data_IF_428531955626
#
_entry.id   IF_428531955626
#
_cell.length_a   1.000
_cell.length_b   1.000
_cell.length_c   1.000
_cell.angle_alpha   90.00
_cell.angle_beta   90.00
_cell.angle_gamma   90.00
#
_symmetry.space_group_name_H-M   'P 1'
#
loop_
_entity.id
_entity.type
_entity.pdbx_description
1 polymer ?
#
# COMPACT_ATOMS: atom_id res chain seq x y z
N UNK A 1 -0.63 -15.44 -11.63
CA UNK A 1 0.01 -15.62 -9.92
C UNK A 1 1.31 -14.53 -10.35
N UNK A 2 2.08 -15.04 -11.30
CA UNK A 2 3.57 -14.27 -11.76
C UNK A 2 3.25 -12.72 -11.64
N UNK A 3 2.45 -12.07 -12.80
CA UNK A 3 2.10 -10.54 -12.94
C UNK A 3 2.00 -9.89 -12.08
N UNK A 4 1.55 -10.82 -10.62
CA UNK A 4 0.96 -9.59 -9.50
C UNK A 4 2.28 -9.92 -8.44
N UNK A 5 3.37 -10.85 -9.00
CA UNK A 5 4.16 -11.00 -7.73
C UNK A 5 5.75 -9.85 -8.49
N UNK A 6 5.23 -10.19 -9.78
CA UNK A 6 6.68 -9.01 -10.46
C UNK A 6 5.79 -7.33 -10.35
N UNK A 7 5.30 -7.31 -10.52
CA UNK A 7 4.24 -6.00 -10.12
C UNK A 7 4.78 -5.74 -8.86
N UNK A 8 4.42 -6.38 -7.57
CA UNK A 8 4.53 -6.16 -6.21
C UNK A 8 6.22 -5.59 -6.03
N UNK A 9 6.89 -6.51 -6.57
CA UNK A 9 8.23 -6.33 -6.33
C UNK A 9 8.76 -5.11 -6.87
N UNK A 10 8.51 -5.33 -8.21
CA UNK A 10 8.89 -3.66 -9.30
C UNK A 10 8.67 -2.10 -8.02
N UNK A 11 7.32 -2.75 -8.08
CA UNK A 11 7.10 -1.36 -7.36
C UNK A 11 7.66 -1.07 -5.42
N UNK A 12 8.20 -2.45 -5.68
CA UNK A 12 8.47 -2.39 -3.76
C UNK A 12 9.77 -2.13 -3.77
N UNK A 13 10.71 -2.53 -4.97
CA UNK A 13 12.03 -1.72 -5.11
C UNK A 13 12.18 0.05 -5.44
N UNK A 14 11.36 -0.41 -6.07
CA UNK A 14 10.77 1.53 -6.57
C UNK A 14 10.64 2.40 -5.41
N UNK A 15 9.75 2.06 -4.42
CA UNK A 15 9.98 2.41 -3.13
C UNK A 15 10.98 2.36 -2.27
N UNK A 16 11.49 1.58 -2.23
CA UNK A 16 12.71 1.45 -1.52
C UNK A 16 13.99 2.68 -2.16
N UNK A 17 13.61 2.52 -3.30
CA UNK A 17 14.84 3.42 -4.06
C UNK A 17 14.23 5.10 -3.49
N UNK A 18 12.99 5.12 -3.31
CA UNK A 18 12.64 6.64 -3.11
C UNK A 18 12.77 6.46 -1.77
N UNK A 19 12.38 5.48 -0.82
CA UNK A 19 12.61 5.71 0.62
C UNK A 19 14.39 6.11 1.04
N UNK A 20 15.20 5.49 0.25
CA UNK A 20 16.87 5.91 0.39
C UNK A 20 16.80 7.01 -0.12
N UNK A 21 16.22 7.79 -1.51
CA UNK A 21 16.81 8.74 -1.51
C UNK A 21 16.76 9.55 -0.68
N UNK A 22 14.53 9.87 -0.18
CA UNK A 22 14.57 10.97 1.05
C UNK A 22 14.94 10.80 2.05
N UNK A 23 15.56 9.44 2.58
CA UNK A 23 16.54 9.55 3.77
C UNK A 23 17.94 10.16 3.63
N UNK A 24 18.22 9.84 2.47
CA UNK A 24 19.65 10.61 2.15
C UNK A 24 19.32 12.23 2.19
N UNK A 25 18.55 12.60 1.57
CA UNK A 25 18.51 14.20 1.39
C UNK A 25 17.24 14.78 2.04
N UNK A 26 16.45 14.28 2.71
CA UNK A 26 15.72 14.87 3.56
C UNK A 26 15.97 14.62 5.45
N UNK A 27 16.44 13.45 5.67
CA UNK A 27 16.60 13.04 6.78
C UNK A 27 16.80 13.99 8.25
N UNK A 28 17.62 14.60 7.95
CA UNK A 28 18.03 15.65 9.22
C UNK A 28 17.23 16.83 8.68
N UNK A 29 16.56 17.41 8.09
CA UNK A 29 15.73 18.42 7.66
C UNK A 29 14.58 17.98 9.24
N UNK A 30 14.19 16.41 8.39
CA UNK A 30 12.86 15.47 8.80
C UNK A 30 13.03 15.53 10.66
N UNK A 31 14.20 15.21 10.75
CA UNK A 31 14.39 14.95 12.09
C UNK A 31 14.96 16.67 12.84
N UNK A 32 15.24 17.33 12.34
CA UNK A 32 15.12 18.47 13.21
C UNK A 32 13.61 19.02 13.22
N UNK A 33 12.95 18.92 12.62
CA UNK A 33 11.85 19.70 12.33
C UNK A 33 10.65 18.87 13.59
N UNK A 34 10.70 17.61 13.44
CA UNK A 34 9.80 16.90 13.82
C UNK A 34 10.29 16.18 15.05
N UNK A 35 11.38 15.79 15.52
CA UNK A 35 12.32 15.27 16.72
C UNK A 35 11.31 15.24 17.92
N UNK A 36 11.30 16.64 18.42
CA UNK A 36 10.70 17.04 19.46
C UNK A 36 9.23 16.76 19.38
N UNK A 37 8.25 16.70 18.65
CA UNK A 37 6.54 16.32 18.77
C UNK A 37 6.44 15.03 18.44
N UNK A 38 7.36 14.25 17.53
CA UNK A 38 6.73 12.52 17.81
C UNK A 38 7.88 11.92 18.59
N UNK A 39 9.00 12.43 19.33
CA UNK A 39 10.13 11.25 20.00
C UNK A 39 8.88 10.07 20.30
N UNK A 40 8.21 10.22 21.27
CA UNK A 40 7.46 9.35 21.79
C UNK A 40 7.01 8.36 20.83
N UNK A 41 5.98 8.70 19.52
CA UNK A 41 5.96 7.70 18.40
C UNK A 41 7.05 7.25 18.00
N UNK A 42 8.25 7.92 17.33
CA UNK A 42 8.96 7.39 16.84
C UNK A 42 9.76 5.86 17.70
N UNK A 43 9.83 6.33 19.06
CA UNK A 43 10.00 5.43 19.85
C UNK A 43 9.15 3.86 20.07
N UNK A 44 7.99 3.87 20.04
CA UNK A 44 6.79 3.29 19.90
C UNK A 44 6.68 2.36 18.47
N UNK A 45 7.13 2.86 17.30
CA UNK A 45 6.74 2.77 16.61
C UNK A 45 8.32 1.94 15.94
N UNK A 46 9.66 2.11 16.52
CA UNK A 46 10.80 1.05 16.02
C UNK A 46 10.36 0.01 17.15
N UNK A 47 9.95 -0.12 18.26
CA UNK A 47 9.97 -1.63 18.68
C UNK A 47 9.22 -2.44 17.78
N UNK A 48 8.46 -2.26 16.90
CA UNK A 48 7.43 -3.09 16.33
C UNK A 48 7.58 -2.70 14.61
N UNK A 49 8.29 -1.77 13.94
CA UNK A 49 8.66 -1.34 12.84
C UNK A 49 7.98 -1.65 11.88
N UNK A 50 8.06 -3.14 11.14
CA UNK A 50 8.00 -3.83 10.19
C UNK A 50 6.64 -4.16 10.84
N UNK A 51 5.59 -4.84 12.18
CA UNK A 51 4.37 -4.83 11.89
C UNK A 51 3.58 -3.52 11.99
N UNK A 52 3.91 -2.48 12.36
CA UNK A 52 2.66 -1.09 11.86
C UNK A 52 3.07 -1.19 10.93
N UNK A 53 4.36 -0.80 9.92
CA UNK A 53 4.56 -0.09 8.45
C UNK A 53 3.51 -1.62 7.83
N UNK A 54 3.71 -2.63 7.95
CA UNK A 54 3.11 -3.62 6.98
C UNK A 54 1.01 -3.86 7.38
N UNK A 55 0.93 -3.46 8.16
CA UNK A 55 -0.06 -3.35 8.46
C UNK A 55 -1.21 -1.62 7.87
N UNK A 56 0.01 -0.56 8.00
CA UNK A 56 -0.25 1.14 7.37
C UNK A 56 -0.45 0.37 5.87
N UNK A 57 0.66 -0.54 5.34
CA UNK A 57 0.68 -1.01 4.46
C UNK A 57 -0.89 -1.59 3.08
N UNK A 58 -1.04 -2.74 4.38
CA UNK A 58 -2.00 -3.36 3.94
C UNK A 58 -3.47 -2.91 3.91
N UNK A 59 -3.83 -1.76 4.68
CA UNK A 59 -4.72 -0.89 5.14
C UNK A 59 -5.21 -0.05 3.43
N UNK A 60 -4.02 0.03 2.40
CA UNK A 60 -4.14 1.29 1.94
C UNK A 60 -3.05 2.52 1.92
N UNK A 61 -2.73 2.36 3.31
CA UNK A 61 -1.85 3.47 3.80
C UNK A 61 -2.98 4.89 4.24
N UNK A 62 -4.06 4.06 4.77
CA UNK A 62 -5.08 5.16 5.44
C UNK A 62 -5.61 6.14 4.36
N UNK A 63 -5.16 6.23 3.00
CA UNK A 63 -5.81 7.13 2.14
C UNK A 63 -4.69 8.32 1.84
N UNK A 64 -3.44 7.67 2.02
CA UNK A 64 -2.23 8.92 2.48
C UNK A 64 -1.99 8.27 0.72
N UNK A 65 -1.31 9.56 -0.14
CA UNK A 65 -0.74 9.43 -1.37
C UNK A 65 0.34 8.77 -1.30
N UNK A 66 0.33 8.11 -2.42
CA UNK A 66 1.75 6.57 -2.41
C UNK A 66 3.45 7.35 -2.30
N UNK A 67 3.51 8.27 -2.32
CA UNK A 67 4.45 9.13 -2.36
C UNK A 67 5.05 9.54 -0.94
N UNK A 68 3.89 9.85 -0.17
CA UNK A 68 4.18 10.08 1.28
C UNK A 68 4.54 8.97 2.16
N UNK A 69 3.31 7.68 1.56
CA UNK A 69 3.77 6.44 2.44
C UNK A 69 5.00 5.90 2.37
N UNK A 70 5.88 6.20 1.57
CA UNK A 70 7.42 6.06 1.30
C UNK A 70 8.11 7.17 1.95
N UNK A 71 7.72 8.31 2.54
CA UNK A 71 8.60 9.19 2.65
C UNK A 71 8.55 8.72 4.43
N UNK A 72 6.98 8.74 4.47
CA UNK A 72 6.83 9.13 5.82
C UNK A 72 7.50 7.92 7.23
N UNK A 73 8.18 6.58 6.43
CA UNK A 73 9.10 5.77 7.34
C UNK A 73 10.85 6.74 7.20
N UNK A 74 11.23 7.53 6.50
CA UNK A 74 12.27 8.21 7.66
C UNK A 74 12.01 9.05 8.64
N UNK A 75 10.64 9.45 8.88
CA UNK A 75 10.72 10.26 10.02
C UNK A 75 10.98 9.08 11.31
N UNK A 76 10.67 8.01 11.18
CA UNK A 76 11.03 6.89 12.17
C UNK A 76 12.14 6.29 12.15
N UNK A 77 12.74 6.70 11.21
CA UNK A 77 13.94 6.18 10.82
C UNK A 77 14.25 4.65 10.74
N UNK A 78 13.30 4.13 10.01
CA UNK A 78 12.90 2.47 9.55
C UNK A 78 14.29 2.15 8.70
N UNK A 79 14.40 0.78 9.70
CA UNK A 79 15.06 -0.27 8.57
C UNK A 79 15.26 -0.40 7.35
N UNK A 80 15.91 -0.16 6.48
CA UNK A 80 15.31 -1.06 5.45
C UNK A 80 15.20 -1.91 5.00
N UNK A 81 15.55 -3.24 5.48
CA UNK A 81 14.78 -4.59 5.51
C UNK A 81 13.67 -5.29 5.76
N UNK A 82 13.07 -3.89 7.02
CA UNK A 82 11.69 -4.10 7.37
C UNK A 82 10.93 -3.39 6.71
N UNK A 83 11.45 -2.22 5.88
CA UNK A 83 10.87 -1.22 4.90
C UNK A 83 10.24 -2.32 3.86
N UNK A 84 11.45 -2.65 3.25
CA UNK A 84 10.97 -3.60 1.73
C UNK A 84 10.02 -4.82 2.08
N UNK A 85 10.59 -5.44 3.18
CA UNK A 85 9.41 -7.04 3.22
C UNK A 85 8.17 -6.14 3.47
N UNK A 86 8.16 -5.54 4.88
CA UNK A 86 6.89 -4.88 4.66
C UNK A 86 5.90 -4.40 3.73
N UNK A 87 6.42 -3.71 2.95
CA UNK A 87 6.05 -3.28 1.58
C UNK A 87 5.60 -4.44 0.76
N UNK A 88 6.54 -5.34 0.31
CA UNK A 88 5.84 -6.45 -0.19
C UNK A 88 4.65 -6.97 0.21
N UNK A 89 4.92 -7.41 1.28
CA UNK A 89 3.60 -8.23 1.97
C UNK A 89 2.27 -7.38 2.13
N UNK A 90 2.00 -6.16 2.65
CA UNK A 90 1.81 -5.46 2.86
C UNK A 90 1.07 -4.88 1.36
N UNK A 91 1.12 -4.88 0.36
CA UNK A 91 0.84 -4.30 -1.01
C UNK A 91 0.67 -5.45 -2.46
N UNK A 92 0.81 -6.81 -1.58
CA UNK A 92 0.81 -7.80 -2.31
C UNK A 92 -0.55 -7.89 -2.49
N UNK A 93 -1.73 -8.04 -1.49
CA UNK A 93 -3.56 -8.10 -1.59
C UNK A 93 -4.02 -6.95 -2.58
N UNK A 94 -3.59 -5.86 -2.38
CA UNK A 94 -3.89 -4.70 -3.81
C UNK A 94 -3.68 -4.77 -4.65
N UNK A 95 -2.11 -5.32 -5.45
CA UNK A 95 -1.96 -5.74 -6.38
C UNK A 95 -2.02 -7.05 -7.11
N UNK A 96 -2.83 -8.14 -6.13
CA UNK A 96 -3.38 -9.23 -6.92
C UNK A 96 -4.47 -8.60 -7.39
N UNK A 97 -5.75 -7.88 -6.52
CA UNK A 97 -6.92 -7.23 -6.75
C UNK A 97 -6.75 -6.49 -7.95
N UNK A 98 -6.03 -5.69 -8.04
CA UNK A 98 -5.88 -4.88 -9.70
C UNK A 98 -5.67 -5.35 -10.91
N UNK A 99 -4.18 -6.70 -10.51
CA UNK A 99 -3.92 -7.30 -11.83
C UNK A 99 -5.36 -8.39 -11.87
N UNK A 100 -6.41 -8.62 -11.23
CA UNK A 100 -7.27 -9.78 -11.57
C UNK A 100 -7.96 -9.03 -12.48
N UNK A 101 -8.68 -7.86 -11.73
CA UNK A 101 -9.87 -6.94 -12.63
C UNK A 101 -8.89 -6.37 -13.81
N UNK A 102 -7.80 -6.23 -14.14
CA UNK A 102 -7.14 -5.95 -15.52
C UNK A 102 -7.38 -7.13 -16.27
N UNK A 103 -7.19 -8.33 -15.80
CA UNK A 103 -6.85 -9.79 -16.27
C UNK A 103 -8.81 -9.90 -16.92
N UNK A 104 -9.53 -9.24 -15.73
CA UNK A 104 -11.41 -9.58 -16.07
C UNK A 104 -11.55 -9.01 -17.87
N UNK A 105 -11.20 -7.48 -17.25
CA UNK A 105 -11.30 -6.68 -18.62
C UNK A 105 -10.29 -7.45 -19.51
N UNK A 106 -9.65 -7.19 -19.81
CA UNK A 106 -9.12 -7.95 -20.99
C UNK A 106 -9.71 -9.26 -21.67
N UNK A 107 -10.19 -10.41 -20.72
CA UNK A 107 -11.20 -11.21 -21.27
C UNK A 107 -11.98 -10.63 -21.68
N UNK A 108 -12.93 -9.96 -21.38
CA UNK A 108 -14.19 -9.31 -21.26
C UNK A 108 -14.20 -9.28 -23.12
N UNK A 109 -12.80 -7.81 -23.01
CA UNK A 109 -13.15 -7.21 -24.62
C UNK A 109 -12.73 -8.42 -25.49
N UNK A 110 -11.72 -9.70 -24.99
CA UNK A 110 -11.39 -10.60 -26.32
C UNK A 110 -12.81 -11.83 -27.22
N UNK A 111 -13.53 -11.59 -25.55
CA UNK A 111 -15.09 -12.61 -25.87
C UNK A 111 -16.04 -11.63 -26.05
N UNK A 112 -16.40 -10.55 -26.28
CA UNK A 112 -17.15 -10.05 -26.37
C UNK A 112 -16.77 -9.36 -27.61
N UNK A 113 -18.25 -8.96 -28.65
CA UNK A 113 -18.33 -8.87 -29.98
C UNK A 113 -18.91 -6.87 -29.87
N UNK A 114 -19.59 -7.00 -28.84
CA UNK A 114 -19.99 -5.76 -28.62
C UNK A 114 -19.18 -5.00 -27.02
N UNK A 115 -18.94 -3.94 -26.81
CA UNK A 115 -18.62 -3.52 -25.51
C UNK A 115 -19.52 -3.02 -24.95
N UNK A 116 -19.79 -3.83 -23.94
CA UNK A 116 -21.38 -2.95 -23.14
C UNK A 116 -20.74 -2.72 -21.60
N UNK A 117 -20.58 -1.54 -20.92
CA UNK A 117 -20.18 -1.45 -19.67
C UNK A 117 -20.87 -2.23 -18.64
N UNK A 118 -21.99 -2.32 -18.53
CA UNK A 118 -22.84 -3.23 -17.52
C UNK A 118 -22.97 -4.89 -17.53
N UNK A 119 -22.58 -5.26 -18.61
CA UNK A 119 -22.15 -6.87 -18.94
C UNK A 119 -20.51 -6.73 -18.29
N UNK A 120 -19.91 -6.20 -18.64
CA UNK A 120 -18.57 -5.86 -18.07
C UNK A 120 -18.47 -5.99 -16.29
N UNK A 121 -19.11 -4.95 -15.49
CA UNK A 121 -19.43 -4.98 -14.58
C UNK A 121 -20.21 -6.03 -13.70
N UNK A 122 -20.77 -6.87 -14.54
CA UNK A 122 -21.50 -8.10 -14.25
C UNK A 122 -20.88 -9.35 -13.95
N UNK A 123 -19.36 -9.57 -14.85
CA UNK A 123 -18.50 -10.29 -15.25
C UNK A 123 -17.99 -11.07 -13.78
N UNK A 124 -18.03 -12.14 -13.63
CA UNK A 124 -17.32 -12.82 -11.74
C UNK A 124 -15.85 -12.28 -11.67
N UNK A 125 -14.89 -12.11 -13.02
CA UNK A 125 -14.16 -11.91 -12.87
C UNK A 125 -13.32 -10.30 -12.57
N UNK A 126 -14.84 -9.78 -12.22
CA UNK A 126 -14.52 -7.79 -12.11
C UNK A 126 -15.43 -7.64 -10.90
N UNK A 127 -16.68 -8.20 -10.45
CA UNK A 127 -17.16 -7.88 -9.38
C UNK A 127 -16.97 -8.40 -7.66
N UNK A 128 -16.44 -9.53 -8.48
CA UNK A 128 -15.59 -10.62 -7.04
C UNK A 128 -14.32 -10.01 -6.32
N UNK A 129 -13.51 -9.16 -7.27
CA UNK A 129 -11.91 -8.78 -7.26
C UNK A 129 -12.48 -6.90 -6.17
N UNK A 130 -13.91 -6.39 -7.10
CA UNK A 130 -13.86 -5.01 -6.43
C UNK A 130 -14.89 -5.16 -5.28
N UNK A 131 -15.47 -6.25 -4.81
CA UNK A 131 -16.30 -6.64 -3.43
C UNK A 131 -15.39 -6.50 -2.37
N UNK A 132 -14.03 -7.49 -2.77
CA UNK A 132 -13.15 -7.63 -1.90
C UNK A 132 -12.26 -6.57 -1.55
N UNK A 133 -12.07 -5.59 -2.71
CA UNK A 133 -11.49 -4.22 -2.35
C UNK A 133 -12.58 -3.50 -1.57
N UNK A 134 -13.61 -3.71 -2.16
CA UNK A 134 -14.70 -2.78 -1.04
C UNK A 134 -14.36 -3.41 0.42
N UNK A 135 -14.93 -4.51 0.84
CA UNK A 135 -14.43 -4.80 2.23
C UNK A 135 -12.81 -4.49 3.03
N UNK A 136 -11.92 -4.38 2.02
CA UNK A 136 -10.65 -3.85 2.51
C UNK A 136 -10.85 -2.69 3.11
N UNK A 137 -11.43 -1.72 1.72
CA UNK A 137 -11.68 -0.49 2.54
C UNK A 137 -12.74 -0.09 3.69
N UNK A 138 -13.14 -0.96 4.09
CA UNK A 138 -14.30 -0.80 5.29
C UNK A 138 -13.56 -1.36 6.59
N UNK A 139 -12.96 -2.53 6.56
CA UNK A 139 -12.13 -2.72 7.15
C UNK A 139 -10.67 -1.55 7.62
N UNK A 140 -10.20 -0.76 6.65
CA UNK A 140 -9.30 0.07 6.65
C UNK A 140 -10.10 1.37 7.21
N UNK A 141 -11.11 1.44 7.09
CA UNK A 141 -11.38 2.75 7.87
C UNK A 141 -11.87 2.30 9.52
N UNK A 142 -12.59 0.84 9.67
CA UNK A 142 -13.22 0.93 11.00
C UNK A 142 -11.69 0.65 11.73
N UNK A 143 -10.59 0.24 11.42
CA UNK A 143 -9.33 0.31 11.85
C UNK A 143 -9.09 1.61 12.34
N UNK A 144 -9.11 2.59 11.39
CA UNK A 144 -8.49 3.84 11.59
C UNK A 144 -9.78 4.57 12.44
N UNK A 145 -10.79 4.33 12.27
CA UNK A 145 -12.02 4.96 13.81
C UNK A 145 -11.51 4.60 15.21
N UNK A 146 -10.60 2.74 14.61
CA UNK A 146 -10.79 2.37 16.37
C UNK A 146 -9.98 2.99 17.37
N UNK A 147 -8.82 3.15 16.14
CA UNK A 147 -7.28 3.21 16.62
C UNK A 147 -6.52 4.71 16.44
N UNK A 148 -7.13 5.23 15.76
CA UNK A 148 -6.36 6.68 15.50
C UNK A 148 -7.40 7.60 15.77
N UNK A 149 -8.51 7.77 15.56
CA UNK A 149 -9.54 9.24 16.32
C UNK A 149 -9.78 9.18 17.60
N UNK A 150 -8.83 8.60 18.44
CA UNK A 150 -8.99 8.73 19.65
C UNK A 150 -7.96 9.68 20.19
#
# INVERSE_FOLDING_TARGET
MDRTIVSTASISIGALCLYIIANFFFSDLIHYLLKEKFSKYIKRFQQNEFYYFFAFRFVGGLGTPFFLQNVLPVIFNMKKKNYFFASILGLLPHFYIWNTIGAGINKYIKESESFNFVNLLSSKEIYIPVIIFLILIIVSLIIKKKYFDE
#
